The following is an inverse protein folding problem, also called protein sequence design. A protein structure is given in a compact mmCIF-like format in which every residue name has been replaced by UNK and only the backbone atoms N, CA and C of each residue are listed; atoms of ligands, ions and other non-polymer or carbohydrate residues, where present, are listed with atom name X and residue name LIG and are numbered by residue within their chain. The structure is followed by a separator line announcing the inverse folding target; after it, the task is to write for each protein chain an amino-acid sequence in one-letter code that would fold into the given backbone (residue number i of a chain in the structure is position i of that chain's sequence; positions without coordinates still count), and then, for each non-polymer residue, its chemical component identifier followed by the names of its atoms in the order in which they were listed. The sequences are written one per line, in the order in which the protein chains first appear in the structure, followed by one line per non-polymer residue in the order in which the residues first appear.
data_IF_690720866454
#
_entry.id   IF_690720866454
#
_cell.length_a   1.000
_cell.length_b   1.000
_cell.length_c   1.000
_cell.angle_alpha   90.00
_cell.angle_beta   90.00
_cell.angle_gamma   90.00
#
_symmetry.space_group_name_H-M   'P 1'
#
loop_
_entity.id
_entity.type
_entity.pdbx_description
1 polymer ?
#
# COMPACT_ATOMS: atom_id res chain seq x y z
N UNK A 1 -22.55 -0.99 -14.85
CA UNK A 1 -21.07 -0.35 -14.26
C UNK A 1 -20.03 -1.57 -14.51
N UNK A 2 -19.36 -1.18 -15.52
CA UNK A 2 -17.99 -2.24 -15.68
C UNK A 2 -17.47 -1.42 -14.37
N UNK A 3 -17.03 -3.03 -13.49
CA UNK A 3 -15.83 -2.69 -12.60
C UNK A 3 -14.80 -2.13 -13.22
N UNK A 4 -13.78 -0.56 -12.37
CA UNK A 4 -12.78 -0.99 -12.63
C UNK A 4 -11.80 -1.48 -12.05
N UNK A 5 -10.94 -2.55 -13.36
CA UNK A 5 -10.46 -3.56 -13.17
C UNK A 5 -8.99 -2.31 -12.98
N UNK A 6 -8.44 -2.62 -11.91
CA UNK A 6 -6.61 -2.12 -11.24
C UNK A 6 -5.92 -2.70 -12.96
N UNK A 7 -5.15 -1.83 -13.23
CA UNK A 7 -4.00 -2.56 -14.11
C UNK A 7 -3.08 -3.43 -13.63
N UNK A 8 -2.83 -3.28 -12.16
CA UNK A 8 -2.34 -3.98 -11.18
C UNK A 8 -2.92 -4.91 -10.13
N UNK A 9 -2.62 -5.93 -9.70
CA UNK A 9 -3.14 -6.56 -8.53
C UNK A 9 -1.89 -6.78 -7.76
N UNK A 10 -1.74 -6.36 -6.29
CA UNK A 10 -0.41 -6.29 -5.75
C UNK A 10 -1.08 -7.24 -4.11
N UNK A 11 -0.47 -8.52 -4.27
CA UNK A 11 -1.18 -9.46 -3.11
C UNK A 11 0.56 -9.32 -2.60
N UNK A 12 0.29 -9.40 -0.56
CA UNK A 12 1.20 -8.98 0.21
C UNK A 12 0.92 -10.12 1.17
N UNK A 13 2.10 -11.14 1.38
CA UNK A 13 2.16 -11.65 2.92
C UNK A 13 2.52 -10.63 4.02
N UNK A 14 1.26 -10.81 4.77
CA UNK A 14 1.54 -9.76 5.83
C UNK A 14 2.23 -9.99 6.79
N UNK A 15 2.81 -11.42 7.50
CA UNK A 15 3.33 -11.77 8.49
C UNK A 15 4.98 -12.06 7.67
N UNK A 16 5.08 -12.10 6.27
CA UNK A 16 6.15 -12.61 5.70
C UNK A 16 7.21 -11.03 5.65
N UNK A 17 6.03 -9.87 5.48
CA UNK A 17 6.45 -8.35 5.93
C UNK A 17 7.13 -7.89 6.98
N UNK A 18 6.05 -8.57 7.72
CA UNK A 18 6.31 -7.65 9.43
C UNK A 18 7.58 -8.50 10.17
N UNK A 19 7.87 -9.39 9.70
CA UNK A 19 8.51 -10.16 9.97
C UNK A 19 10.38 -10.01 9.36
N UNK A 20 10.25 -9.37 8.60
CA UNK A 20 11.76 -9.28 7.17
C UNK A 20 11.92 -7.70 7.21
N UNK A 21 10.64 -6.65 7.52
CA UNK A 21 10.57 -5.38 7.62
C UNK A 21 11.12 -4.84 8.98
N UNK A 22 12.51 -4.53 9.17
CA UNK A 22 13.17 -4.31 10.30
C UNK A 22 12.44 -2.77 11.48
N UNK A 23 11.43 -2.42 10.90
CA UNK A 23 10.92 -1.25 11.55
C UNK A 23 9.42 -1.90 12.40
N UNK A 24 8.76 -2.69 11.23
CA UNK A 24 7.80 -3.60 11.70
C UNK A 24 8.27 -4.59 12.91
N UNK A 25 8.97 -5.45 12.43
CA UNK A 25 10.18 -6.62 13.40
C UNK A 25 9.85 -6.22 14.98
N UNK A 26 10.76 -4.86 14.84
CA UNK A 26 11.21 -4.03 15.94
C UNK A 26 9.87 -4.16 16.86
N UNK A 27 8.79 -3.52 16.19
CA UNK A 27 7.38 -3.73 17.05
C UNK A 27 6.62 -4.54 17.26
N UNK A 28 6.93 -5.67 16.57
CA UNK A 28 6.50 -7.01 16.73
C UNK A 28 7.39 -7.54 17.97
N UNK A 29 8.25 -7.47 18.20
CA UNK A 29 9.35 -8.26 18.92
C UNK A 29 9.20 -7.62 20.05
N UNK A 30 8.34 -6.34 20.07
CA UNK A 30 8.30 -5.66 21.99
C UNK A 30 6.61 -6.08 22.32
N UNK A 31 5.87 -7.36 21.79
CA UNK A 31 5.07 -7.83 21.98
C UNK A 31 3.45 -7.03 21.66
N UNK A 32 3.83 -6.10 20.19
CA UNK A 32 2.92 -5.10 19.79
C UNK A 32 2.48 -5.79 18.09
N UNK A 33 2.34 -6.87 18.21
CA UNK A 33 2.07 -7.17 16.69
C UNK A 33 0.25 -6.51 16.00
N UNK A 34 -0.27 -6.30 16.54
CA UNK A 34 -1.34 -5.62 16.23
C UNK A 34 -1.08 -4.20 15.75
N UNK A 35 -0.44 -2.74 16.52
CA UNK A 35 0.73 -2.31 16.47
C UNK A 35 1.24 -2.61 15.15
N UNK A 36 2.22 -3.83 14.87
CA UNK A 36 2.86 -3.49 13.49
C UNK A 36 1.99 -4.02 11.75
N UNK A 37 0.33 -4.92 12.52
CA UNK A 37 -0.10 -4.95 11.85
C UNK A 37 -1.04 -3.69 10.86
N UNK A 38 -1.34 -3.10 12.10
CA UNK A 38 -1.48 -0.99 11.76
C UNK A 38 -0.92 -0.61 11.00
N UNK A 39 0.47 -0.46 11.52
CA UNK A 39 1.29 0.19 10.33
C UNK A 39 1.90 -0.31 9.31
N UNK A 40 1.93 -2.03 9.03
CA UNK A 40 1.63 -2.07 7.54
C UNK A 40 0.61 -1.83 6.49
N UNK A 41 -0.62 -1.75 7.30
CA UNK A 41 -1.63 -1.47 6.64
C UNK A 41 -2.00 0.34 6.58
N UNK A 42 -1.25 0.86 7.37
CA UNK A 42 -1.28 2.40 6.93
C UNK A 42 -0.05 2.82 6.02
N UNK A 43 0.82 2.24 5.95
CA UNK A 43 1.89 2.32 4.51
C UNK A 43 1.12 1.90 3.28
N UNK A 44 0.56 0.66 3.34
CA UNK A 44 0.05 -0.30 2.19
C UNK A 44 -0.98 0.61 1.45
N UNK A 45 -1.51 1.68 2.86
CA UNK A 45 -3.00 2.49 2.00
C UNK A 45 -2.66 3.63 0.97
N UNK A 46 -1.39 4.33 1.69
CA UNK A 46 -0.55 5.37 0.92
C UNK A 46 0.17 5.02 -0.35
N UNK A 47 0.41 3.68 -0.49
CA UNK A 47 1.50 3.26 -1.68
C UNK A 47 0.64 2.47 -2.90
N UNK A 48 -0.65 1.95 -2.40
CA UNK A 48 -1.49 1.25 -3.25
C UNK A 48 -2.84 2.72 -3.80
N UNK A 49 -2.43 3.83 -3.39
CA UNK A 49 -3.52 4.84 -3.56
C UNK A 49 -2.79 5.66 -5.20
N UNK A 50 -1.19 5.58 -4.60
CA UNK A 50 -0.62 6.78 -5.36
C UNK A 50 0.00 5.97 -6.82
N UNK A 51 0.21 4.13 -6.41
CA UNK A 51 0.60 3.68 -7.42
C UNK A 51 -0.78 2.21 -8.24
N UNK A 52 -2.10 3.26 -7.94
CA UNK A 52 -3.15 2.85 -8.73
C UNK A 52 -3.30 0.67 -8.68
N UNK A 53 -3.12 0.60 -7.58
CA UNK A 53 -2.99 -1.09 -6.77
C UNK A 53 -3.96 -1.46 -6.63
N UNK A 54 -4.79 -2.43 -7.23
CA UNK A 54 -5.42 -3.39 -5.91
C UNK A 54 -4.51 -4.09 -5.29
N UNK A 55 -4.55 -3.21 -3.73
CA UNK A 55 -3.66 -3.84 -3.28
C UNK A 55 -4.72 -5.31 -2.11
N UNK A 56 -4.70 -6.56 -1.78
CA UNK A 56 -4.88 -7.15 -1.36
C UNK A 56 -3.88 -7.82 -0.06
N UNK A 57 -3.66 -7.26 0.85
CA UNK A 57 -2.57 -7.40 2.54
C UNK A 57 -3.47 -9.28 2.96
N UNK A 58 -2.68 -10.01 2.98
CA UNK A 58 -3.23 -11.32 3.55
C UNK A 58 -2.47 -11.77 5.11
N UNK A 59 -3.01 -11.96 5.61
CA UNK A 59 -3.30 -12.68 7.03
C UNK A 59 -3.16 -13.88 7.29
N UNK A 60 -2.42 -14.81 7.99
CA UNK A 60 -2.43 -16.32 8.44
C UNK A 60 -3.51 -15.91 9.30
N UNK A 61 -4.34 -16.97 9.24
CA UNK A 61 -5.70 -16.80 10.95
C UNK A 61 -4.99 -17.95 11.89
N UNK A 62 -3.50 -18.18 11.57
CA UNK A 62 -3.00 -18.71 13.23
C UNK A 62 -3.33 -18.12 14.35
N UNK A 63 -3.60 -16.92 14.46
CA UNK A 63 -3.72 -16.53 15.93
C UNK A 63 -5.44 -16.34 16.02
N UNK A 64 -6.58 -16.22 15.47
CA UNK A 64 -7.55 -16.33 15.65
C UNK A 64 -8.70 -17.70 14.99
N UNK A 65 -9.41 -18.26 15.82
CA UNK A 65 -10.38 -18.89 15.91
C UNK A 65 -11.72 -18.59 14.98
N UNK A 66 -11.41 -17.62 14.46
CA UNK A 66 -12.24 -16.96 13.40
C UNK A 66 -12.69 -17.45 12.03
N UNK A 67 -14.20 -17.62 11.18
CA UNK A 67 -13.84 -17.85 10.15
C UNK A 67 -13.02 -16.46 9.34
N UNK A 68 -12.72 -16.82 7.96
CA UNK A 68 -12.16 -15.89 6.64
C UNK A 68 -12.58 -14.61 6.91
N UNK A 69 -11.99 -13.46 7.27
CA UNK A 69 -12.75 -12.31 6.93
C UNK A 69 -12.06 -11.33 6.14
N UNK A 70 -12.62 -10.46 5.48
CA UNK A 70 -12.37 -9.47 4.08
C UNK A 70 -12.88 -8.45 5.01
N UNK A 71 -11.78 -7.28 4.97
CA UNK A 71 -12.47 -5.97 5.28
C UNK A 71 -11.65 -4.88 4.49
N UNK A 72 -12.25 -4.03 4.01
CA UNK A 72 -12.11 -3.33 2.83
C UNK A 72 -11.93 -1.99 3.28
N UNK A 73 -10.59 -1.61 3.64
CA UNK A 73 -9.60 -0.84 4.44
C UNK A 73 -9.90 0.81 2.75
N UNK A 74 -9.50 0.61 1.84
CA UNK A 74 -9.78 1.62 0.80
C UNK A 74 -10.29 0.90 -0.62
N UNK A 75 -10.32 1.68 -1.19
CA UNK A 75 -10.91 1.33 -2.66
C UNK A 75 -9.58 0.44 -3.21
N UNK A 76 -8.78 0.81 -2.57
CA UNK A 76 -7.41 -0.02 -3.17
C UNK A 76 -6.72 -0.71 -2.17
N UNK A 77 -6.92 -0.82 -1.45
CA UNK A 77 -6.54 -1.81 -0.02
C UNK A 77 -7.75 -2.76 0.65
N UNK A 78 -7.01 -3.84 0.66
CA UNK A 78 -8.35 -4.95 1.51
C UNK A 78 -7.19 -5.80 1.96
N UNK A 79 -7.83 -6.05 3.27
CA UNK A 79 -6.83 -6.98 4.32
C UNK A 79 -7.78 -8.27 3.81
N UNK A 80 -6.81 -9.73 4.33
CA UNK A 80 -7.82 -10.95 4.18
C UNK A 80 -7.26 -11.50 5.35
N UNK A 81 -7.67 -12.14 6.35
CA UNK A 81 -7.66 -13.34 7.40
C UNK A 81 -7.88 -14.29 6.57
N UNK A 82 -7.15 -15.64 6.35
CA UNK A 82 -7.60 -16.61 6.04
C UNK A 82 -8.30 -17.65 6.86
N UNK A 83 -9.04 -18.48 6.51
CA UNK A 83 -9.93 -19.88 7.40
C UNK A 83 -8.66 -20.34 8.40
N UNK A 84 -9.39 -20.99 9.65
CA UNK A 84 -8.78 -21.79 10.21
C UNK A 84 -7.95 -22.73 9.35
N UNK A 85 -7.20 -22.68 9.53
CA UNK A 85 -6.09 -24.21 8.39
C UNK A 85 -5.68 -24.08 7.57
N UNK A 86 -5.90 -22.62 6.96
CA UNK A 86 -5.62 -22.20 5.81
C UNK A 86 -4.23 -20.92 5.80
N UNK A 87 -3.25 -21.33 4.90
CA UNK A 87 -1.95 -20.47 4.98
C UNK A 87 -2.15 -19.72 4.19
N UNK A 88 -1.72 -18.15 4.49
CA UNK A 88 -1.60 -17.51 3.77
C UNK A 88 -1.00 -17.34 2.26
N UNK A 89 0.59 -18.46 1.87
CA UNK A 89 1.02 -18.56 0.97
C UNK A 89 -0.22 -19.98 0.13
N UNK A 90 -1.38 -20.58 0.89
CA UNK A 90 -2.72 -21.21 0.09
C UNK A 90 -3.27 -20.34 -0.34
N UNK A 91 -3.78 -19.13 0.15
CA UNK A 91 -4.83 -17.91 -0.58
C UNK A 91 -4.26 -17.46 -1.32
N UNK A 92 -2.72 -16.77 -1.12
CA UNK A 92 -2.16 -16.17 -2.39
C UNK A 92 -1.96 -16.85 -3.39
N UNK A 93 -1.55 -18.31 -3.82
CA UNK A 93 -1.68 -19.58 -4.36
C UNK A 93 -2.70 -19.34 -5.57
N UNK A 94 -3.75 -19.72 -4.87
CA UNK A 94 -5.42 -19.18 -4.93
C UNK A 94 -5.77 -18.75 -6.03
N UNK A 95 -5.18 -17.29 -5.42
CA UNK A 95 -5.13 -16.02 -5.59
C UNK A 95 -4.69 -15.90 -6.91
N UNK A 96 -3.36 -16.21 -7.07
CA UNK A 96 -2.69 -16.22 -8.43
C UNK A 96 -3.62 -17.00 -9.38
N UNK A 97 -3.85 -17.92 -9.28
CA UNK A 97 -4.76 -18.96 -10.46
C UNK A 97 -6.00 -18.20 -10.71
N UNK A 98 -6.35 -17.83 -10.10
CA UNK A 98 -7.71 -16.96 -10.45
C UNK A 98 -7.90 -15.80 -11.26
N UNK A 99 -6.94 -14.83 -10.52
CA UNK A 99 -6.09 -13.57 -11.30
C UNK A 99 -5.59 -13.76 -12.53
N UNK A 100 -4.88 -14.87 -12.79
CA UNK A 100 -4.38 -14.95 -14.11
C UNK A 100 -5.46 -14.93 -15.38
N UNK A 101 -6.30 -15.62 -15.32
CA UNK A 101 -7.40 -15.48 -16.10
C UNK A 101 -8.31 -14.34 -16.29
N UNK A 102 -8.51 -13.68 -14.64
CA UNK A 102 -9.19 -12.44 -15.13
C UNK A 102 -8.08 -11.40 -15.53
N UNK A 103 -7.00 -11.37 -15.59
CA UNK A 103 -5.87 -10.55 -15.98
C UNK A 103 -5.64 -10.77 -17.34
N UNK A 104 -5.90 -11.97 -17.75
CA UNK A 104 -5.89 -11.91 -19.27
C UNK A 104 -6.59 -11.44 -20.31
N UNK A 105 -8.71 -11.42 -19.76
CA UNK A 105 -9.36 -10.74 -20.39
C UNK A 105 -9.37 -8.96 -20.46
N UNK A 106 -8.70 -8.35 -19.63
CA UNK A 106 -8.66 -7.16 -19.79
C UNK A 106 -7.59 -6.38 -20.75
N UNK A 107 -8.50 -5.49 -21.45
CA UNK A 107 -7.43 -5.06 -22.64
C UNK A 107 -6.48 -4.45 -22.07
N UNK A 108 -5.34 -4.50 -22.24
CA UNK A 108 -4.26 -4.34 -22.15
C UNK A 108 -3.66 -4.56 -20.68
N UNK A 109 -2.65 -5.40 -20.90
CA UNK A 109 -1.93 -6.52 -19.76
C UNK A 109 -1.89 -6.17 -18.25
N UNK A 110 -2.83 -6.64 -17.71
CA UNK A 110 -3.08 -7.01 -16.80
C UNK A 110 -2.05 -7.39 -15.89
N UNK A 111 -1.00 -6.43 -14.50
CA UNK A 111 -0.15 -7.15 -13.80
C UNK A 111 -0.57 -8.06 -12.44
N UNK A 112 0.09 -8.89 -12.27
CA UNK A 112 -0.23 -9.23 -10.75
C UNK A 112 1.46 -9.40 -10.05
N UNK A 113 1.90 -8.72 -9.16
CA UNK A 113 2.77 -9.17 -7.80
C UNK A 113 2.40 -9.20 -7.10
N UNK A 114 3.66 -10.41 -6.30
CA UNK A 114 3.12 -10.89 -5.40
C UNK A 114 4.60 -10.21 -4.12
N UNK A 115 4.42 -10.07 -3.04
CA UNK A 115 5.24 -9.47 -2.12
C UNK A 115 5.59 -10.47 -0.88
N UNK A 116 6.50 -11.54 -1.44
CA UNK A 116 6.83 -12.28 -0.62
C UNK A 116 8.38 -12.61 -0.67
N UNK A 117 9.11 -13.02 0.70
CA UNK A 117 10.64 -13.40 0.54
C UNK A 117 10.21 -14.90 1.01
N UNK A 118 9.69 -15.43 0.94
CA UNK A 118 9.62 -16.71 0.86
C UNK A 118 9.68 -17.56 -0.15
N UNK A 119 11.01 -18.20 -0.48
CA UNK A 119 11.69 -18.89 -1.63
C UNK A 119 10.38 -19.99 -2.48
N UNK A 120 10.03 -20.93 -1.55
CA UNK A 120 9.05 -21.70 -2.21
C UNK A 120 8.30 -21.02 -2.93
N UNK A 121 7.27 -20.24 -1.88
CA UNK A 121 6.01 -19.28 -2.71
C UNK A 121 6.61 -18.50 -3.38
N UNK A 122 7.67 -18.01 -4.13
CA UNK A 122 8.49 -17.32 -4.95
C UNK A 122 8.40 -18.30 -6.18
N UNK A 123 8.80 -19.04 -6.57
CA UNK A 123 9.04 -20.25 -7.51
C UNK A 123 7.15 -20.81 -7.72
N UNK A 124 6.47 -20.95 -7.21
CA UNK A 124 5.24 -21.12 -6.86
C UNK A 124 4.38 -19.91 -7.97
N UNK A 125 4.50 -19.05 -7.73
CA UNK A 125 3.94 -17.61 -7.77
C UNK A 125 4.08 -16.80 -9.52
N UNK A 126 5.32 -17.21 -9.49
CA UNK A 126 6.20 -16.62 -10.50
C UNK A 126 5.74 -18.35 -11.92
N UNK A 127 4.97 -19.21 -11.64
CA UNK A 127 4.67 -20.15 -12.02
C UNK A 127 3.14 -19.85 -12.89
N UNK A 128 2.63 -19.24 -11.91
CA UNK A 128 1.34 -18.65 -12.27
C UNK A 128 1.61 -17.22 -13.23
N UNK A 129 2.83 -16.68 -13.42
CA UNK A 129 2.80 -15.55 -14.34
C UNK A 129 3.23 -14.34 -13.41
N UNK A 130 2.60 -14.41 -12.15
CA UNK A 130 3.32 -12.82 -11.06
C UNK A 130 4.26 -12.71 -11.45
N UNK A 131 4.91 -11.51 -11.02
CA UNK A 131 5.73 -10.80 -11.01
C UNK A 131 5.81 -10.64 -9.64
N UNK A 132 7.23 -11.31 -9.19
CA UNK A 132 7.97 -11.24 -7.44
C UNK A 132 8.60 -10.25 -7.14
N UNK A 133 8.08 -9.91 -5.84
CA UNK A 133 9.15 -8.98 -5.07
C UNK A 133 9.27 -9.27 -3.99
N UNK A 134 10.72 -8.82 -3.62
CA UNK A 134 11.16 -9.14 -1.91
C UNK A 134 10.40 -7.99 -1.22
N UNK A 135 10.30 -8.52 -0.16
CA UNK A 135 9.57 -7.74 1.29
C UNK A 135 11.01 -6.71 1.69
N UNK A 136 12.09 -6.75 1.39
CA UNK A 136 13.15 -5.56 1.09
C UNK A 136 12.40 -4.32 -0.31
N UNK A 137 12.12 -5.09 -1.43
CA UNK A 137 12.08 -4.09 -2.33
C UNK A 137 10.49 -3.52 -2.04
N UNK A 138 9.63 -4.18 -1.55
CA UNK A 138 8.54 -3.57 -1.39
C UNK A 138 8.30 -3.01 0.06
N UNK A 139 9.40 -2.70 1.00
CA UNK A 139 9.82 -1.84 1.92
C UNK A 139 10.59 -0.50 1.21
N UNK A 140 11.67 -0.73 0.38
CA UNK A 140 12.27 0.50 -0.05
C UNK A 140 11.41 1.10 -1.08
N UNK A 141 10.11 0.55 -1.51
CA UNK A 141 9.88 1.09 -2.61
C UNK A 141 7.99 2.19 -1.91
N UNK A 142 7.47 1.49 -0.70
CA UNK A 142 6.79 2.23 -0.06
C UNK A 142 7.46 3.31 0.70
N UNK A 143 9.15 3.18 1.25
CA UNK A 143 9.36 4.72 1.68
C UNK A 143 9.72 5.49 0.89
N UNK A 144 9.80 5.24 -0.39
CA UNK A 144 10.30 5.87 -1.71
C UNK A 144 9.22 6.88 -2.46
N UNK A 145 7.60 5.81 -2.00
CA UNK A 145 6.76 6.78 -2.87
C UNK A 145 6.83 7.45 -1.73
N UNK A 146 6.75 7.33 -0.20
CA UNK A 146 5.82 8.13 0.90
C UNK A 146 6.82 10.07 0.69
N UNK A 147 8.28 9.65 0.53
CA UNK A 147 9.17 10.45 0.69
C UNK A 147 8.77 11.67 -1.07
N UNK A 148 8.61 10.93 -2.12
CA UNK A 148 7.77 11.09 -3.03
C UNK A 148 6.36 12.23 -2.89
N UNK A 149 5.94 11.74 -1.91
CA UNK A 149 4.71 12.26 -2.13
C UNK A 149 4.37 13.63 -1.24
N UNK A 150 5.10 13.44 -0.30
CA UNK A 150 5.56 14.26 0.91
C UNK A 150 5.93 15.70 0.30
N UNK A 151 7.08 15.61 -0.59
CA UNK A 151 7.75 16.48 -1.47
C UNK A 151 6.94 17.04 -2.73
N UNK A 152 6.11 16.56 -2.87
CA UNK A 152 4.96 17.07 -4.04
C UNK A 152 3.98 18.06 -2.97
N UNK A 153 3.34 17.61 -1.82
CA UNK A 153 2.51 18.30 -1.10
C UNK A 153 3.43 19.15 -0.43
N UNK A 154 4.57 19.29 -0.03
CA UNK A 154 5.43 20.65 0.00
C UNK A 154 5.32 21.64 -0.78
N UNK A 155 5.75 21.25 -2.09
CA UNK A 155 5.63 21.87 -3.38
C UNK A 155 4.16 22.88 -3.47
N UNK A 156 3.64 21.75 -3.78
CA UNK A 156 1.63 22.34 -3.87
C UNK A 156 1.74 23.65 -2.83
N UNK A 157 1.39 23.08 -1.56
CA UNK A 157 1.28 24.17 -0.24
C UNK A 157 2.78 25.49 -0.46
N UNK A 158 3.54 25.78 -1.14
CA UNK A 158 4.80 26.60 -1.84
C UNK A 158 4.39 27.23 -2.73
N UNK A 159 3.81 26.74 -3.93
CA UNK A 159 3.38 27.66 -5.20
C UNK A 159 1.88 27.87 -4.75
N UNK A 160 1.11 27.65 -3.99
CA UNK A 160 -0.32 28.14 -3.36
C UNK A 160 -0.14 28.91 -2.74
N UNK A 161 0.75 29.35 -1.66
CA UNK A 161 1.43 30.30 -0.82
C UNK A 161 1.58 31.24 -2.60
N UNK A 162 2.36 30.93 -3.23
CA UNK A 162 3.25 31.96 -4.06
C UNK A 162 1.53 32.74 -4.82
N UNK A 163 1.19 31.68 -5.23
CA UNK A 163 0.01 32.11 -6.43
C UNK A 163 -1.16 33.10 -5.58
N UNK A 164 -1.28 32.54 -4.63
CA UNK A 164 -2.40 33.63 -3.43
C UNK A 164 -1.42 34.95 -3.44
N UNK A 165 -0.74 35.21 -3.65
CA UNK A 165 0.31 36.49 -3.02
C UNK A 165 0.33 37.42 -4.49
N UNK A 166 0.93 36.65 -5.30
CA UNK A 166 0.81 37.36 -6.65
C UNK A 166 -0.37 37.68 -7.43
N UNK A 167 -1.69 37.37 -6.97
CA UNK A 167 -3.03 37.88 -7.01
C UNK A 167 -3.73 38.20 -6.13
N UNK A 168 -2.72 38.64 -5.48
CA UNK A 168 -3.50 40.28 -4.37
C UNK A 168 -2.53 41.45 -5.33
N UNK A 169 -3.49 42.48 -5.16
CA UNK A 169 -3.31 43.90 -5.32
C UNK A 169 -2.01 44.55 -4.15
N UNK A 170 -1.57 45.62 -4.73
CA UNK A 170 0.08 46.07 -3.93
C UNK A 170 -0.41 46.29 -2.37
N UNK A 171 -1.58 46.74 -1.92
CA UNK A 171 -2.35 47.29 -0.51
C UNK A 171 -2.59 45.57 0.32
N UNK A 172 -3.32 45.16 -0.37
CA UNK A 172 -3.78 43.68 -0.03
C UNK A 172 -2.29 42.82 0.50
N UNK A 173 -1.16 43.21 -0.03
CA UNK A 173 0.07 42.29 -0.10
C UNK A 173 1.15 42.66 1.24
N UNK A 174 1.22 43.99 1.12
CA UNK A 174 1.43 45.01 2.41
C UNK A 174 0.93 44.44 3.39
N UNK A 175 -0.82 44.65 3.60
CA UNK A 175 -1.63 44.32 4.65
C UNK A 175 -1.27 42.73 5.12
N UNK A 176 -1.36 42.22 4.47
CA UNK A 176 -0.68 40.52 4.80
C UNK A 176 0.68 40.42 5.55
N UNK A 177 2.09 41.26 4.66
CA UNK A 177 3.32 41.28 5.24
C UNK A 177 3.38 41.70 6.58
N UNK A 178 2.48 42.98 7.26
CA UNK A 178 2.25 43.67 8.48
C UNK A 178 1.88 42.57 9.18
N UNK A 179 0.71 41.86 8.95
CA UNK A 179 -0.06 40.89 9.58
C UNK A 179 1.15 39.92 10.45
N UNK A 180 1.90 39.13 9.34
CA UNK A 180 3.17 38.46 9.25
C UNK A 180 4.48 38.63 10.04
N UNK A 181 4.23 40.23 10.46
CA UNK A 181 5.42 40.59 11.33
C UNK A 181 5.02 40.63 12.76
N UNK A 182 3.59 40.19 12.72
CA UNK A 182 3.25 41.21 13.77
C UNK A 182 2.83 42.54 14.21
N UNK A 183 2.92 43.11 13.21
CA UNK A 183 2.80 44.77 13.18
C UNK A 183 1.14 44.44 12.89
N UNK A 184 0.40 45.51 14.12
CA UNK A 184 -0.91 46.18 13.45
C UNK A 184 -1.21 47.46 13.73
#
# INVERSE_FOLDING_TARGET
MSPYISQAVLLVDGYNMIGLWPRLREKRDRDELETARRELIEVLVNYSAVQDFEARLVFDAHYRDTPSVKEIITKNLSVHYTDFGQTADTYIEKSCASLRYELRSVKGKGRMIVATSDRAQQLTVVGYGAEWMSAEQLAADVESTARRSERQHKSRKHNSSRFLSNSLDPESQQRLARMRMGLH
#
